data_IF_246335697788
#
_entry.id   IF_246335697788
#
_cell.length_a   1.000
_cell.length_b   1.000
_cell.length_c   1.000
_cell.angle_alpha   90.00
_cell.angle_beta   90.00
_cell.angle_gamma   90.00
#
_symmetry.space_group_name_H-M   'P 1'
#
loop_
_entity.id
_entity.type
_entity.pdbx_description
1 polymer ?
#
# COMPACT_ATOMS: atom_id res chain seq x y z
N UNK A 1 -6.64 -14.64 16.62
CA UNK A 1 -7.40 -14.79 15.72
C UNK A 1 -7.39 -15.25 14.42
N UNK A 2 -8.38 -16.98 14.33
CA UNK A 2 -8.21 -17.27 12.76
C UNK A 2 -9.28 -16.82 11.52
N UNK A 3 -7.71 -16.52 10.85
CA UNK A 3 -8.91 -16.28 9.40
C UNK A 3 -8.18 -17.18 8.14
N UNK A 4 -9.15 -17.82 8.10
CA UNK A 4 -8.45 -18.63 6.44
C UNK A 4 -7.48 -18.38 5.25
N UNK A 5 -8.73 -16.83 5.15
CA UNK A 5 -7.80 -16.11 3.73
C UNK A 5 -6.14 -15.65 4.22
N UNK A 6 -6.18 -15.28 5.12
CA UNK A 6 -4.63 -14.68 5.68
C UNK A 6 -3.93 -15.89 5.60
N UNK A 7 -4.25 -16.85 6.65
CA UNK A 7 -3.22 -18.06 6.63
C UNK A 7 -3.26 -18.73 5.17
N UNK A 8 -3.57 -18.96 4.62
CA UNK A 8 -3.41 -19.59 3.31
C UNK A 8 -3.12 -18.64 2.10
N UNK A 9 -3.66 -17.37 2.55
CA UNK A 9 -3.10 -16.35 1.25
C UNK A 9 -2.00 -15.25 0.90
N UNK A 10 -2.55 -14.94 2.10
CA UNK A 10 -1.42 -13.53 2.45
C UNK A 10 -0.27 -13.39 2.74
N UNK A 11 1.02 -14.09 2.60
CA UNK A 11 1.88 -14.30 2.26
C UNK A 11 2.53 -14.56 0.69
N UNK A 12 1.24 -14.65 -0.05
CA UNK A 12 1.78 -15.09 -1.86
C UNK A 12 1.40 -13.95 -2.11
N UNK A 13 0.11 -13.06 -1.97
CA UNK A 13 -0.24 -12.28 -2.06
C UNK A 13 0.82 -10.43 -1.52
N UNK A 14 1.06 -10.72 -0.78
CA UNK A 14 2.18 -9.77 -0.06
C UNK A 14 3.15 -9.77 -0.83
N UNK A 15 4.07 -11.24 -1.38
CA UNK A 15 5.04 -11.39 -2.03
C UNK A 15 5.04 -10.81 -3.36
N UNK A 16 3.85 -11.41 -4.11
CA UNK A 16 3.29 -10.96 -5.18
C UNK A 16 3.08 -9.30 -5.85
N UNK A 17 2.65 -8.53 -5.07
CA UNK A 17 2.68 -7.28 -4.79
C UNK A 17 3.83 -6.55 -4.71
N UNK A 18 5.17 -7.05 -4.07
CA UNK A 18 6.10 -6.62 -4.05
C UNK A 18 7.07 -6.82 -5.23
N UNK A 19 6.76 -8.05 -5.63
CA UNK A 19 7.65 -8.36 -7.22
C UNK A 19 7.24 -7.77 -8.24
N UNK A 20 6.15 -7.65 -8.10
CA UNK A 20 5.07 -6.60 -9.50
C UNK A 20 5.92 -5.28 -9.74
N UNK A 21 5.47 -4.53 -8.27
CA UNK A 21 6.32 -3.45 -7.56
C UNK A 21 7.89 -2.72 -8.69
N UNK A 22 8.42 -4.18 -8.53
CA UNK A 22 9.97 -3.69 -8.61
C UNK A 22 10.29 -4.48 -9.69
N UNK A 23 9.57 -5.03 -10.67
CA UNK A 23 9.35 -4.89 -11.73
C UNK A 23 8.97 -3.85 -13.02
N UNK A 24 8.63 -3.47 -11.86
CA UNK A 24 7.72 -1.63 -12.47
C UNK A 24 9.06 -0.30 -11.91
N UNK A 25 10.53 -0.87 -12.10
CA UNK A 25 11.17 0.54 -11.79
C UNK A 25 11.68 1.40 -13.18
N UNK A 26 11.65 2.05 -12.97
CA UNK A 26 12.25 2.82 -14.05
C UNK A 26 14.31 3.55 -13.69
N UNK A 27 14.87 3.73 -14.94
CA UNK A 27 16.39 3.97 -14.13
C UNK A 27 15.79 5.54 -14.15
N UNK A 28 16.12 6.08 -13.32
CA UNK A 28 15.64 7.29 -13.27
C UNK A 28 17.36 7.88 -12.74
N UNK A 29 18.47 8.77 -13.25
CA UNK A 29 19.65 9.61 -13.08
C UNK A 29 19.52 10.23 -11.92
N UNK A 30 18.50 10.93 -11.62
CA UNK A 30 17.86 11.92 -11.13
C UNK A 30 17.88 11.69 -9.17
N UNK A 31 18.14 12.09 -8.45
CA UNK A 31 18.23 11.67 -7.02
C UNK A 31 17.35 12.84 -6.22
N UNK A 32 15.96 12.37 -6.73
CA UNK A 32 14.92 14.12 -6.58
C UNK A 32 14.80 12.91 -4.59
N UNK A 33 14.22 13.53 -4.04
CA UNK A 33 13.95 12.81 -2.58
C UNK A 33 12.60 13.38 -2.77
N UNK A 34 11.76 12.35 -1.52
CA UNK A 34 10.05 12.87 -1.67
C UNK A 34 9.94 13.79 -0.73
N UNK A 35 9.30 14.72 -0.67
CA UNK A 35 9.17 15.69 0.37
C UNK A 35 7.88 15.42 1.18
N UNK A 36 6.96 14.55 0.73
CA UNK A 36 5.93 14.13 2.32
C UNK A 36 6.91 12.86 2.78
N UNK A 37 6.63 13.66 4.32
CA UNK A 37 7.17 12.14 4.73
C UNK A 37 6.85 11.04 5.15
N UNK A 38 7.21 9.65 5.11
CA UNK A 38 6.20 8.63 5.85
C UNK A 38 5.90 8.94 7.19
N UNK A 39 4.68 8.29 7.25
CA UNK A 39 3.61 8.27 8.29
C UNK A 39 4.01 7.29 9.45
N UNK A 40 5.73 7.61 9.60
CA UNK A 40 5.70 6.53 10.87
C UNK A 40 4.60 6.50 11.70
N UNK A 41 4.65 7.09 12.49
CA UNK A 41 3.49 7.50 13.76
C UNK A 41 2.48 6.67 13.61
N UNK A 42 1.64 6.54 12.05
CA UNK A 42 0.96 5.84 11.77
C UNK A 42 0.84 4.34 11.82
N UNK A 43 1.78 4.24 11.35
CA UNK A 43 1.75 2.71 11.60
C UNK A 43 3.15 2.05 13.21
N UNK A 44 3.44 3.39 14.13
CA UNK A 44 3.68 2.92 15.60
C UNK A 44 2.16 2.45 16.08
N UNK A 45 1.45 3.33 15.91
CA UNK A 45 -0.13 3.36 16.07
C UNK A 45 -0.95 2.03 16.34
N UNK A 46 -0.87 1.64 14.85
CA UNK A 46 -1.59 0.64 14.14
C UNK A 46 -0.57 -0.85 14.75
N UNK A 47 0.53 -0.64 14.83
CA UNK A 47 1.13 -1.89 15.53
C UNK A 47 0.48 -2.39 17.11
N UNK A 48 0.47 -1.32 17.56
CA UNK A 48 -0.18 -1.30 19.45
C UNK A 48 -1.20 -1.25 19.65
N UNK A 49 -1.98 -1.46 18.10
CA UNK A 49 -3.89 -1.57 18.06
C UNK A 49 -4.05 -2.95 18.10
N UNK A 50 -5.41 -3.23 18.30
CA UNK A 50 -5.66 -4.54 18.16
C UNK A 50 -5.36 -5.31 17.19
N UNK A 51 -5.79 -6.46 17.22
CA UNK A 51 -5.47 -7.49 15.75
C UNK A 51 -6.71 -6.74 14.59
N UNK A 52 -8.13 -6.38 15.15
CA UNK A 52 -8.89 -6.04 14.01
C UNK A 52 -8.91 -4.78 13.59
N UNK A 53 -8.02 -4.03 14.27
CA UNK A 53 -7.43 -2.32 14.23
C UNK A 53 -6.36 -2.63 12.79
N UNK A 54 -5.67 -3.53 13.29
CA UNK A 54 -4.33 -3.39 11.95
C UNK A 54 -5.01 -4.50 11.03
N UNK A 55 -5.62 -5.10 10.93
CA UNK A 55 -6.49 -5.36 9.89
C UNK A 55 -7.04 -4.18 9.00
N UNK A 56 -8.13 -3.30 9.77
CA UNK A 56 -8.66 -2.32 9.62
C UNK A 56 -7.59 -1.13 8.84
N UNK A 57 -6.21 -0.91 9.22
CA UNK A 57 -5.53 -0.26 9.38
C UNK A 57 -4.65 -0.81 7.73
N UNK A 58 -4.17 -1.89 7.61
CA UNK A 58 -3.87 -2.08 6.67
C UNK A 58 -4.78 -2.72 5.69
N UNK A 59 -5.66 -2.84 5.14
CA UNK A 59 -7.13 -2.57 4.13
C UNK A 59 -6.79 -1.16 3.78
N UNK A 60 -7.28 0.35 4.61
CA UNK A 60 -6.90 1.09 4.11
C UNK A 60 -5.59 2.13 3.40
N UNK A 61 -4.26 1.08 3.78
CA UNK A 61 -3.29 1.23 2.83
C UNK A 61 -3.16 0.66 1.90
N UNK A 62 -3.20 -0.45 1.38
CA UNK A 62 -3.61 -1.20 0.57
C UNK A 62 -5.06 -0.47 -0.52
N UNK A 63 -6.20 0.38 0.00
CA UNK A 63 -6.66 1.32 -0.93
C UNK A 63 -6.47 2.08 -1.01
N UNK A 64 -5.55 2.75 -0.26
CA UNK A 64 -4.77 4.13 -0.59
C UNK A 64 -3.98 4.06 -1.94
N UNK A 65 -3.23 2.69 -1.93
CA UNK A 65 -2.43 2.31 -2.52
C UNK A 65 -3.18 2.07 -4.22
N UNK A 66 -4.13 1.00 -4.25
CA UNK A 66 -4.83 1.24 -5.38
C UNK A 66 -5.36 2.16 -6.07
N UNK A 67 -5.82 3.17 -5.51
CA UNK A 67 -6.42 4.50 -5.72
C UNK A 67 -5.32 4.93 -6.42
N UNK A 68 -4.12 5.44 -5.45
CA UNK A 68 -2.52 5.98 -6.82
C UNK A 68 -2.45 5.48 -8.02
N UNK A 69 -2.52 4.20 -8.03
CA UNK A 69 -2.18 3.48 -8.98
C UNK A 69 -3.62 3.37 -10.51
N UNK A 70 -4.50 3.99 -9.84
CA UNK A 70 -6.05 3.99 -11.06
C UNK A 70 -5.59 5.35 -12.02
N UNK A 71 -4.67 5.98 -11.09
CA UNK A 71 -4.35 7.57 -11.59
C UNK A 71 -3.77 7.05 -13.04
N UNK A 72 -3.62 8.41 -13.89
CA UNK A 72 -2.83 8.46 -15.03
C UNK A 72 -0.94 8.22 -14.74
N UNK A 73 -0.43 7.01 -14.97
CA UNK A 73 0.58 6.65 -14.96
C UNK A 73 1.62 6.51 -16.67
N UNK A 74 0.52 6.99 -17.33
CA UNK A 74 0.98 7.51 -18.77
C UNK A 74 2.93 7.38 -18.76
N UNK A 75 3.16 8.58 -18.30
CA UNK A 75 4.34 8.93 -18.22
C UNK A 75 5.53 7.75 -17.41
N UNK A 76 5.06 7.48 -16.85
CA UNK A 76 6.09 6.85 -15.92
C UNK A 76 7.29 5.44 -16.51
N UNK A 77 6.10 4.84 -18.29
CA UNK A 77 6.70 3.80 -18.68
C UNK A 77 6.69 2.55 -18.54
N UNK A 78 5.94 2.21 -17.90
CA UNK A 78 5.61 1.07 -17.03
C UNK A 78 4.72 0.47 -17.90
N UNK A 79 4.91 -1.13 -18.25
CA UNK A 79 4.13 -1.97 -18.65
C UNK A 79 3.02 -2.26 -18.17
N UNK A 80 1.63 -1.61 -19.10
CA UNK A 80 0.00 -1.65 -18.91
C UNK A 80 -0.09 -2.77 -18.03
N UNK A 81 0.26 -3.88 -18.42
CA UNK A 81 -0.39 -5.11 -18.28
C UNK A 81 -0.14 -5.32 -16.77
N UNK A 82 1.43 -5.01 -16.33
CA UNK A 82 2.16 -5.02 -15.39
C UNK A 82 1.50 -4.09 -14.11
N UNK A 83 1.14 -2.87 -14.73
CA UNK A 83 0.77 -1.99 -13.65
C UNK A 83 -1.51 -2.84 -13.25
N UNK A 84 -1.64 -3.44 -14.05
CA UNK A 84 -3.43 -3.85 -14.15
C UNK A 84 -2.75 -5.51 -12.86
N UNK A 85 -2.24 -5.75 -13.04
CA UNK A 85 -1.79 -7.06 -12.22
C UNK A 85 -1.45 -6.50 -10.84
N UNK A 86 -0.79 -5.53 -10.98
CA UNK A 86 -0.54 -5.07 -9.78
C UNK A 86 -1.13 -4.57 -8.78
N UNK A 87 -2.10 -3.72 -9.84
CA UNK A 87 -3.92 -3.46 -9.07
C UNK A 87 -4.79 -4.18 -8.51
N UNK A 88 -4.79 -5.09 -9.60
CA UNK A 88 -5.26 -6.40 -9.23
C UNK A 88 -5.20 -7.41 -7.70
N UNK A 89 -3.86 -7.65 -7.59
CA UNK A 89 -3.26 -8.30 -6.52
C UNK A 89 -3.71 -7.43 -5.39
N UNK A 90 -2.92 -6.38 -5.45
CA UNK A 90 -3.08 -5.12 -4.10
C UNK A 90 -4.86 -5.10 -4.00
N UNK A 91 -6.14 -5.00 -4.49
CA UNK A 91 -7.09 -5.11 -4.27
C UNK A 91 -7.69 -6.45 -3.99
N UNK A 92 -7.34 -7.33 -4.36
CA UNK A 92 -7.85 -8.80 -4.06
C UNK A 92 -7.06 -8.91 -2.35
N UNK A 93 -5.64 -8.57 -2.38
CA UNK A 93 -4.89 -8.45 -0.81
C UNK A 93 -6.22 -7.63 0.25
N UNK A 94 -6.51 -6.48 -0.37
CA UNK A 94 -7.33 -5.34 0.61
C UNK A 94 -9.04 -6.21 0.95
N UNK A 95 -9.09 -6.68 -0.03
CA UNK A 95 -10.56 -7.22 0.21
C UNK A 95 -10.21 -8.83 0.68
N UNK A 96 -9.08 -9.75 0.64
CA UNK A 96 -9.05 -10.68 1.60
C UNK A 96 -8.98 -10.50 3.16
N UNK A 97 -8.05 -9.56 3.41
CA UNK A 97 -8.04 -9.41 4.73
C UNK A 97 -9.35 -8.39 5.17
N UNK A 98 -10.05 -7.81 4.45
CA UNK A 98 -11.30 -7.07 4.96
C UNK A 98 -12.22 -8.06 5.43
N UNK A 99 -12.38 -9.72 4.35
CA UNK A 99 -13.14 -10.59 4.83
C UNK A 99 -13.06 -11.35 6.28
N UNK A 100 -11.66 -10.54 6.58
CA UNK A 100 -10.95 -11.51 8.11
C UNK A 100 -11.54 -10.65 9.43
N UNK A 101 -12.54 -9.61 8.51
CA UNK A 101 -12.45 -8.38 9.93
C UNK A 101 -13.90 -8.86 10.47
N UNK A 102 -14.02 -8.64 11.87
CA UNK A 102 -15.07 -9.55 12.46
C UNK A 102 -16.10 -7.97 13.15
N UNK A 103 -17.26 -8.46 12.61
CA UNK A 103 -18.45 -7.47 12.80
C UNK A 103 -17.93 -6.18 12.07
N UNK A 104 -18.99 -5.15 12.54
CA UNK A 104 -18.42 -3.50 12.35
C UNK A 104 -17.29 -3.03 12.91
N UNK A 105 -15.97 -3.77 13.14
CA UNK A 105 -14.79 -3.23 13.98
C UNK A 105 -14.79 -1.45 13.14
N UNK A 106 -14.93 -0.74 14.29
CA UNK A 106 -15.47 0.74 13.64
C UNK A 106 -14.59 1.12 12.92
N UNK A 107 -15.50 1.89 12.10
CA UNK A 107 -15.26 2.92 10.98
C UNK A 107 -13.99 3.73 11.18
N UNK A 108 -13.46 3.69 12.57
CA UNK A 108 -12.52 4.86 12.60
C UNK A 108 -11.99 5.02 11.15
N UNK A 109 -12.30 6.16 10.32
CA UNK A 109 -11.77 6.51 9.62
C UNK A 109 -10.43 7.08 9.97
N UNK A 110 -9.33 6.57 9.61
CA UNK A 110 -8.23 7.35 9.78
C UNK A 110 -7.88 8.43 8.78
N UNK A 111 -8.51 9.53 8.81
CA UNK A 111 -8.64 10.77 8.30
C UNK A 111 -7.01 10.97 7.98
N UNK A 112 -6.08 10.96 9.00
CA UNK A 112 -4.40 11.20 8.89
C UNK A 112 -4.32 10.24 7.37
N UNK A 113 -4.09 8.86 7.57
CA UNK A 113 -3.87 7.81 6.64
C UNK A 113 -4.35 8.45 5.31
N UNK A 114 -5.65 8.94 4.51
CA UNK A 114 -6.59 9.21 3.84
C UNK A 114 -5.66 10.46 3.39
N UNK A 115 -5.67 11.40 4.06
CA UNK A 115 -4.78 12.97 3.79
C UNK A 115 -3.14 12.84 3.26
N UNK A 116 -2.65 11.82 4.25
CA UNK A 116 -1.10 11.56 3.41
C UNK A 116 -1.25 10.77 2.21
N UNK A 117 -2.51 10.07 1.83
CA UNK A 117 -2.26 9.18 0.51
C UNK A 117 -2.88 10.67 -0.65
N UNK A 118 -3.80 11.28 -0.13
CA UNK A 118 -3.63 12.78 -0.79
C UNK A 118 -2.67 13.52 -1.21
N UNK A 119 -1.97 13.41 -0.20
CA UNK A 119 -0.48 14.77 -0.35
C UNK A 119 0.37 13.93 -1.21
N UNK A 120 0.56 12.70 -1.54
CA UNK A 120 0.97 11.92 -2.41
C UNK A 120 0.54 12.87 -3.55
N UNK A 121 -0.50 12.21 -3.73
CA UNK A 121 -1.52 13.00 -5.18
C UNK A 121 -1.53 14.07 -5.48
N UNK A 122 -1.40 15.13 -4.66
CA UNK A 122 -0.84 16.80 -4.51
C UNK A 122 -0.03 16.97 -4.74
N UNK A 123 1.18 16.54 -3.62
CA UNK A 123 2.44 16.69 -3.65
C UNK A 123 3.43 16.62 -4.43
N UNK A 124 3.42 15.50 -4.89
CA UNK A 124 4.24 14.35 -5.69
C UNK A 124 3.75 14.32 -7.10
N UNK A 125 2.50 13.84 -7.62
CA UNK A 125 1.82 13.47 -8.60
C UNK A 125 1.57 14.91 -9.40
N UNK A 126 0.93 15.63 -8.62
CA UNK A 126 0.61 16.58 -9.82
C UNK A 126 1.66 18.02 -9.24
N UNK A 127 2.38 18.08 -8.77
CA UNK A 127 3.03 19.44 -8.35
C UNK A 127 4.34 19.08 -9.81
N UNK A 128 4.61 17.41 -10.15
CA UNK A 128 5.53 16.85 -10.71
C UNK A 128 4.86 16.70 -12.00
N UNK A 129 3.67 17.16 -12.41
CA UNK A 129 2.88 16.67 -13.34
C UNK A 129 3.02 15.45 -14.03
N UNK A 130 2.92 14.78 -13.14
CA UNK A 130 3.05 13.26 -13.43
C UNK A 130 4.05 12.84 -14.12
N UNK A 131 5.15 13.15 -14.02
CA UNK A 131 6.43 12.62 -14.84
C UNK A 131 6.99 11.49 -14.53
N UNK A 132 7.83 10.87 -14.84
CA UNK A 132 8.17 9.44 -14.68
C UNK A 132 8.92 9.14 -13.30
N UNK A 133 10.07 10.79 -12.79
CA UNK A 133 10.66 11.07 -11.64
C UNK A 133 9.46 10.93 -10.66
N UNK A 134 8.09 11.32 -10.62
CA UNK A 134 6.89 11.50 -9.45
C UNK A 134 6.67 9.98 -9.82
N UNK A 135 6.36 9.55 -10.57
CA UNK A 135 5.93 7.57 -10.22
C UNK A 135 6.87 6.65 -9.61
N UNK A 136 8.29 7.00 -10.30
CA UNK A 136 9.31 6.42 -9.56
C UNK A 136 9.80 6.54 -7.79
N UNK A 137 9.61 8.15 -7.15
CA UNK A 137 9.56 8.04 -5.98
C UNK A 137 7.98 7.57 -5.40
N UNK A 138 6.92 7.84 -6.32
CA UNK A 138 5.16 7.11 -5.81
C UNK A 138 5.75 5.69 -5.51
N UNK A 139 6.72 5.02 -6.36
CA UNK A 139 6.98 3.48 -6.65
C UNK A 139 7.88 3.11 -5.43
N UNK A 140 8.65 3.73 -5.18
CA UNK A 140 9.57 3.69 -3.98
C UNK A 140 8.81 3.79 -2.81
N UNK A 141 7.98 5.06 -2.17
CA UNK A 141 7.24 5.61 -1.39
C UNK A 141 6.27 3.82 -0.93
N UNK A 142 5.07 3.33 -1.79
CA UNK A 142 4.44 2.08 -1.72
C UNK A 142 5.31 1.04 -1.70
N UNK A 143 6.63 0.80 -1.98
CA UNK A 143 7.32 -0.35 -1.83
C UNK A 143 7.21 -0.54 -0.23
N UNK A 144 7.81 0.81 0.28
CA UNK A 144 7.81 1.09 1.92
C UNK A 144 6.65 0.99 2.34
N UNK A 145 5.90 1.31 2.06
CA UNK A 145 4.40 1.04 2.61
C UNK A 145 3.59 -0.54 2.16
N UNK A 146 3.64 -1.43 1.75
CA UNK A 146 3.58 -2.61 1.42
C UNK A 146 4.44 -3.53 2.53
N UNK A 147 5.71 -3.34 2.24
CA UNK A 147 6.84 -3.74 3.33
C UNK A 147 6.20 -3.89 4.78
N UNK A 148 5.74 -2.37 5.35
CA UNK A 148 5.66 -2.23 6.34
C UNK A 148 4.25 -2.97 7.06
N UNK A 149 3.46 -2.81 5.76
CA UNK A 149 2.11 -3.93 5.74
C UNK A 149 2.20 -5.40 6.10
N UNK A 150 3.07 -5.66 5.47
CA UNK A 150 3.54 -6.99 5.35
C UNK A 150 3.69 -7.68 6.71
N UNK A 151 4.79 -6.83 7.65
CA UNK A 151 5.36 -6.79 9.28
C UNK A 151 4.42 -6.84 9.86
N UNK A 152 3.45 -5.71 9.61
CA UNK A 152 1.87 -5.16 10.89
C UNK A 152 0.91 -6.69 10.65
N UNK A 153 1.20 -7.77 9.39
CA UNK A 153 -0.02 -8.40 9.48
C UNK A 153 0.86 -9.85 9.89
N UNK A 154 1.56 -10.04 9.36
CA UNK A 154 2.81 -11.05 9.62
C UNK A 154 2.89 -11.23 11.43
N UNK A 155 2.99 -9.75 12.29
CA UNK A 155 2.66 -10.34 13.20
C UNK A 155 1.48 -10.65 14.41
N UNK A 156 0.63 -10.96 13.04
CA UNK A 156 -0.94 -11.72 13.53
C UNK A 156 -1.32 -13.04 13.38
N UNK A 157 -0.10 -13.64 12.41
CA UNK A 157 0.05 -14.82 11.97
C UNK A 157 1.34 -15.75 12.73
N UNK A 158 2.35 -15.02 13.53
CA UNK A 158 3.08 -15.84 14.45
C UNK A 158 2.74 -16.04 15.87
N UNK A 159 1.17 -15.79 15.98
CA UNK A 159 0.63 -15.97 16.92
C UNK A 159 0.44 -17.25 17.13
N UNK A 160 1.38 -18.24 17.45
CA UNK A 160 1.23 -19.83 17.98
C UNK A 160 1.85 -20.12 18.98
#
# INVERSE_FOLDING_TARGET
MSCRWMDNKFKQYSENSLNLLDMMVHNSTNTIELTVAFPEDLYSQASKASAQDKLGFTVKVLKGVANLFEKDYSSASWEEKRVDDFLNIVTQQADGLHSCMVGHSHKKNNKKLHRYFERLSNQVLKQMDYSAESWELIRKEIKTHLMRSDLLISSLLNIN
#
